data_IF_321547320062
#
_entry.id   IF_321547320062
#
_cell.length_a   1.000
_cell.length_b   1.000
_cell.length_c   1.000
_cell.angle_alpha   90.00
_cell.angle_beta   90.00
_cell.angle_gamma   90.00
#
_symmetry.space_group_name_H-M   'P 1'
#
loop_
_entity.id
_entity.type
_entity.pdbx_description
1 polymer ?
#
# COMPACT_ATOMS: atom_id res chain seq x y z
N UNK A 1 -9.32 48.47 9.90
CA UNK A 1 -9.36 47.80 11.24
C UNK A 1 -9.20 46.06 10.94
N UNK A 2 -8.07 44.90 10.55
CA UNK A 2 -7.50 44.33 10.12
C UNK A 2 -6.72 43.75 11.00
N UNK A 3 -7.17 42.89 11.98
CA UNK A 3 -6.44 41.80 13.24
C UNK A 3 -5.82 40.40 11.83
N UNK A 4 -4.35 40.74 11.91
CA UNK A 4 -3.59 39.46 11.64
C UNK A 4 -3.65 39.04 13.04
N UNK A 5 -4.04 37.56 12.87
CA UNK A 5 -3.74 36.69 13.74
C UNK A 5 -2.60 35.98 13.46
N UNK A 6 -1.39 35.93 14.25
CA UNK A 6 -0.28 35.43 14.02
C UNK A 6 -0.17 34.10 14.77
N UNK A 7 -1.12 33.23 14.70
CA UNK A 7 -1.31 31.85 15.37
C UNK A 7 -1.37 30.80 14.19
N UNK A 8 -1.21 31.25 12.88
CA UNK A 8 -1.75 30.29 11.65
C UNK A 8 -0.32 29.01 11.40
N UNK A 9 -0.23 28.09 13.01
CA UNK A 9 0.91 27.42 12.77
C UNK A 9 0.74 26.22 11.09
N UNK A 10 1.84 26.51 10.82
CA UNK A 10 1.79 25.72 9.69
C UNK A 10 1.59 24.02 9.70
N UNK A 11 0.52 23.81 9.26
CA UNK A 11 0.71 22.56 8.72
C UNK A 11 0.69 21.03 10.00
N UNK A 12 -0.31 20.83 10.84
CA UNK A 12 0.06 19.69 11.08
C UNK A 12 -0.21 18.49 9.80
N UNK A 13 1.06 18.52 9.45
CA UNK A 13 1.24 16.87 8.20
C UNK A 13 1.21 15.72 8.88
N UNK A 14 -0.28 15.27 8.83
CA UNK A 14 -0.92 14.37 8.92
C UNK A 14 -0.01 13.21 9.19
N UNK A 15 0.80 12.60 9.87
CA UNK A 15 2.18 11.64 9.75
C UNK A 15 1.46 10.60 9.16
N UNK A 16 1.17 10.33 7.96
CA UNK A 16 0.85 9.17 7.58
C UNK A 16 1.52 7.87 7.92
N UNK A 17 1.05 7.25 8.50
CA UNK A 17 1.74 5.60 8.98
C UNK A 17 2.36 5.04 8.42
N UNK A 18 3.69 5.12 8.08
CA UNK A 18 4.49 4.22 7.05
C UNK A 18 4.49 3.06 7.55
N UNK A 19 3.93 2.05 6.41
CA UNK A 19 4.32 0.54 6.77
C UNK A 19 5.36 -0.04 6.27
N UNK A 20 6.65 -0.26 7.38
CA UNK A 20 7.92 -0.35 6.88
C UNK A 20 8.49 -1.93 7.40
N UNK A 21 7.24 -2.47 7.57
CA UNK A 21 7.40 -4.40 7.71
C UNK A 21 7.86 -4.65 6.61
N UNK A 22 8.12 -6.09 6.42
CA UNK A 22 8.66 -7.23 5.83
C UNK A 22 7.09 -7.57 5.05
N UNK A 23 6.96 -7.19 3.59
CA UNK A 23 5.63 -7.09 2.76
C UNK A 23 5.48 -8.84 2.80
N UNK A 24 3.78 -8.90 2.87
CA UNK A 24 4.00 -10.20 2.63
C UNK A 24 3.97 -10.70 1.50
N UNK A 25 4.49 -12.44 1.29
CA UNK A 25 4.73 -12.76 0.36
C UNK A 25 3.84 -13.80 -0.10
N UNK A 26 3.53 -13.62 -1.51
CA UNK A 26 2.45 -14.73 -1.97
C UNK A 26 3.33 -15.50 -2.45
N UNK A 27 4.63 -15.96 -2.48
CA UNK A 27 5.27 -17.59 -3.18
C UNK A 27 4.63 -18.70 -2.60
N UNK A 28 3.80 -18.74 -1.35
CA UNK A 28 3.50 -20.08 -1.15
C UNK A 28 1.91 -20.35 -1.82
N UNK A 29 1.53 -19.52 -2.71
CA UNK A 29 0.38 -19.66 -3.36
C UNK A 29 0.80 -19.82 -4.57
N UNK A 30 1.90 -19.94 -5.77
CA UNK A 30 2.65 -20.15 -6.42
C UNK A 30 2.15 -21.19 -7.03
N UNK A 31 2.00 -22.78 -6.38
CA UNK A 31 1.25 -23.73 -7.10
C UNK A 31 0.19 -23.91 -6.66
N UNK A 32 -0.76 -22.64 -6.80
CA UNK A 32 -2.37 -22.74 -6.83
C UNK A 32 -2.60 -22.92 -8.21
N UNK A 33 -3.65 -22.97 -8.71
CA UNK A 33 -4.46 -22.78 -9.88
C UNK A 33 -4.75 -21.74 -10.23
N UNK A 34 -4.46 -21.77 -11.44
CA UNK A 34 -4.32 -20.06 -12.35
C UNK A 34 -5.29 -18.97 -12.04
N UNK A 35 -6.74 -19.37 -11.58
CA UNK A 35 -8.02 -18.69 -11.28
C UNK A 35 -7.68 -18.01 -10.05
N UNK A 36 -7.03 -19.18 -9.09
CA UNK A 36 -6.83 -18.97 -7.21
C UNK A 36 -5.71 -18.04 -7.15
N UNK A 37 -4.56 -17.92 -8.24
CA UNK A 37 -3.53 -16.84 -8.37
C UNK A 37 -3.89 -15.50 -8.86
N UNK A 38 -4.64 -15.38 -9.37
CA UNK A 38 -5.69 -14.02 -10.41
C UNK A 38 -6.49 -14.12 -9.02
N UNK A 39 -7.35 -14.40 -8.04
CA UNK A 39 -7.66 -14.00 -7.31
C UNK A 39 -6.49 -13.75 -5.61
N UNK A 40 -5.64 -14.16 -5.50
CA UNK A 40 -4.86 -13.66 -4.64
C UNK A 40 -4.36 -12.23 -5.50
N UNK A 41 -4.25 -12.39 -6.51
CA UNK A 41 -3.06 -10.83 -7.07
C UNK A 41 -4.32 -9.85 -6.59
N UNK A 42 -5.83 -10.15 -7.17
CA UNK A 42 -6.85 -9.42 -7.02
C UNK A 42 -6.87 -8.70 -5.58
N UNK A 43 -6.52 -9.69 -4.71
CA UNK A 43 -7.02 -9.42 -3.12
C UNK A 43 -5.50 -8.34 -2.67
N UNK A 44 -4.22 -8.96 -2.88
CA UNK A 44 -3.44 -8.36 -2.63
C UNK A 44 -3.30 -6.95 -3.08
N UNK A 45 -4.05 -6.56 -4.15
CA UNK A 45 -4.21 -5.03 -4.80
C UNK A 45 -5.32 -4.57 -3.77
N UNK A 46 -6.51 -5.19 -3.51
CA UNK A 46 -7.55 -4.24 -2.69
C UNK A 46 -6.83 -4.32 -1.14
N UNK A 47 -6.03 -4.82 -0.48
CA UNK A 47 -5.25 -4.77 0.71
C UNK A 47 -4.44 -3.30 0.52
N UNK A 48 -4.05 -3.26 -0.70
CA UNK A 48 -2.91 -2.30 -0.83
C UNK A 48 -3.58 -0.94 -0.74
N UNK A 49 -4.53 -0.95 -1.95
CA UNK A 49 -5.76 0.36 -1.61
C UNK A 49 -6.42 0.44 -0.13
N UNK A 50 -6.48 -0.70 0.78
CA UNK A 50 -7.62 -0.33 1.74
C UNK A 50 -6.22 0.49 2.43
N UNK A 51 -5.52 -0.05 2.59
CA UNK A 51 -4.22 0.47 3.23
C UNK A 51 -3.54 2.10 3.15
N UNK A 52 -3.76 2.05 1.75
CA UNK A 52 -3.49 4.10 1.56
C UNK A 52 -5.11 4.34 1.59
N UNK A 53 -5.99 3.86 1.84
CA UNK A 53 -7.17 4.41 2.14
C UNK A 53 -7.19 4.69 3.32
N UNK A 54 -6.63 4.27 4.43
CA UNK A 54 -6.76 4.62 5.80
C UNK A 54 -5.35 5.27 6.14
N UNK A 55 -4.79 5.78 5.10
CA UNK A 55 -3.65 7.44 5.24
C UNK A 55 -2.23 6.14 5.53
N UNK A 56 -1.89 4.83 5.05
CA UNK A 56 -1.08 4.39 5.52
C UNK A 56 -0.07 4.90 4.34
N UNK A 57 1.45 4.30 3.81
CA UNK A 57 2.24 4.83 2.77
C UNK A 57 2.77 3.49 2.77
N UNK A 58 2.91 2.95 1.80
CA UNK A 58 3.58 1.80 1.38
C UNK A 58 5.31 2.10 1.03
N UNK A 59 6.26 1.63 1.66
CA UNK A 59 7.68 2.27 1.31
C UNK A 59 8.15 1.66 0.03
N UNK A 60 7.58 0.15 -0.63
CA UNK A 60 7.45 0.44 -1.95
C UNK A 60 6.58 0.77 -3.14
N UNK A 61 7.31 1.36 -3.87
CA UNK A 61 6.65 1.73 -4.81
C UNK A 61 5.19 0.33 -5.84
N UNK A 62 4.12 1.23 -6.16
CA UNK A 62 2.86 0.41 -6.75
C UNK A 62 3.90 -0.42 -7.46
N UNK A 63 4.73 -0.08 -8.54
CA UNK A 63 5.29 -1.33 -9.53
C UNK A 63 6.37 -1.88 -8.94
N UNK A 64 7.09 -1.69 -8.32
CA UNK A 64 7.57 -2.56 -7.78
C UNK A 64 6.85 -3.83 -6.75
N UNK A 65 5.96 -3.63 -6.46
CA UNK A 65 4.77 -4.31 -5.66
C UNK A 65 4.13 -5.65 -6.65
N UNK A 66 3.91 -4.51 -7.68
CA UNK A 66 2.88 -5.43 -8.42
C UNK A 66 3.78 -6.66 -9.56
N UNK A 67 5.54 -6.09 -9.64
CA UNK A 67 6.02 -6.89 -10.20
C UNK A 67 6.65 -7.96 -9.34
N UNK A 68 6.22 -7.61 -7.48
CA UNK A 68 6.92 -8.78 -6.76
C UNK A 68 5.84 -9.24 -6.23
N UNK A 69 4.25 -8.74 -6.51
CA UNK A 69 3.19 -10.26 -6.42
C UNK A 69 3.08 -11.10 -7.58
N UNK A 70 2.91 -10.37 -9.09
CA UNK A 70 3.41 -11.01 -10.19
C UNK A 70 4.31 -11.99 -10.45
N UNK A 71 5.16 -11.78 -9.98
CA UNK A 71 6.31 -13.21 -10.01
C UNK A 71 6.33 -14.04 -8.94
N UNK A 72 5.79 -13.72 -7.97
CA UNK A 72 5.73 -14.43 -7.04
C UNK A 72 4.30 -15.91 -7.17
N UNK A 73 3.12 -15.51 -7.43
CA UNK A 73 2.26 -15.57 -7.84
C UNK A 73 2.32 -16.34 -9.04
N UNK A 74 3.48 -16.34 -10.42
CA UNK A 74 3.70 -16.52 -11.53
C UNK A 74 2.89 -16.18 -12.72
N UNK A 75 1.71 -15.05 -12.15
CA UNK A 75 0.94 -14.52 -13.18
C UNK A 75 1.44 -13.28 -14.04
#
# INVERSE_FOLDING_TARGET
MNIINPNSRPQEAVSALVIVGPWPSYAAFADLPEQKRWVMYSGAKAHREMLEQVGFVMSETYDDFVRRVTRELNV
#
